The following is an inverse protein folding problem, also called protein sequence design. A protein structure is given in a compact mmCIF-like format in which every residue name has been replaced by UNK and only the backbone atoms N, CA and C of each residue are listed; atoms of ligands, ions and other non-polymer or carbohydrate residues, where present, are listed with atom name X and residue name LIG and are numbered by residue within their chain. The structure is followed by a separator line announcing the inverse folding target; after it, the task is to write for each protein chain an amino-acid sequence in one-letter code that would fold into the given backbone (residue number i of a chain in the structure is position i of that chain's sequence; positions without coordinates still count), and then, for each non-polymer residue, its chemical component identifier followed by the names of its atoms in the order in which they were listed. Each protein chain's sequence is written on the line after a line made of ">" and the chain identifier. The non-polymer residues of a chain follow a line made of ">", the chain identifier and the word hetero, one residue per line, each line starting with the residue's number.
data_IF_596098452988
#
_entry.id   IF_596098452988
#
_cell.length_a   1.000
_cell.length_b   1.000
_cell.length_c   1.000
_cell.angle_alpha   90.00
_cell.angle_beta   90.00
_cell.angle_gamma   90.00
#
_symmetry.space_group_name_H-M   'P 1'
#
loop_
_entity.id
_entity.type
_entity.pdbx_description
1 polymer ?
#
# COMPACT_ATOMS: atom_id res chain seq x y z
N UNK A 1 -27.34 11.76 2.06
CA UNK A 1 -26.56 12.77 2.85
C UNK A 1 -25.06 11.89 2.05
N UNK A 2 -23.81 12.80 2.19
CA UNK A 2 -22.68 12.10 1.24
C UNK A 2 -22.69 10.60 2.24
N UNK A 3 -21.83 9.42 1.32
CA UNK A 3 -20.91 8.83 2.21
C UNK A 3 -19.43 9.39 2.26
N UNK A 4 -18.90 8.72 3.94
CA UNK A 4 -17.93 9.30 4.42
C UNK A 4 -16.83 8.10 4.70
N UNK A 5 -15.27 8.05 5.20
CA UNK A 5 -14.56 7.24 5.39
C UNK A 5 -15.00 7.29 7.23
N UNK A 6 -15.37 8.20 7.37
CA UNK A 6 -15.93 7.62 8.99
C UNK A 6 -17.40 7.03 9.04
N UNK A 7 -17.86 7.80 8.52
CA UNK A 7 -19.12 6.38 7.92
C UNK A 7 -18.93 5.15 7.92
N UNK A 8 -18.13 5.04 6.89
CA UNK A 8 -17.50 3.41 6.39
C UNK A 8 -16.49 2.71 7.77
N UNK A 9 -16.59 3.62 9.16
CA UNK A 9 -15.74 2.83 9.96
C UNK A 9 -13.95 3.36 10.45
N UNK A 10 -13.75 3.99 8.87
CA UNK A 10 -12.67 4.65 9.05
C UNK A 10 -12.13 6.06 9.74
N UNK A 11 -11.87 6.68 10.95
CA UNK A 11 -11.52 7.66 11.57
C UNK A 11 -10.07 8.30 11.23
N UNK A 12 -10.03 8.83 9.84
CA UNK A 12 -8.28 9.30 10.19
C UNK A 12 -7.72 10.11 10.87
N UNK A 13 -8.63 11.23 11.54
CA UNK A 13 -8.42 12.16 12.66
C UNK A 13 -7.75 11.68 13.70
N UNK A 14 -8.64 10.70 14.28
CA UNK A 14 -8.35 9.37 15.13
C UNK A 14 -7.04 8.58 15.17
N UNK A 15 -6.58 7.85 13.89
CA UNK A 15 -5.93 7.66 13.33
C UNK A 15 -4.42 8.15 13.36
N UNK A 16 -4.23 9.65 13.13
CA UNK A 16 -3.53 10.47 13.27
C UNK A 16 -2.88 10.46 14.57
N UNK A 17 -4.25 10.70 15.42
CA UNK A 17 -3.71 10.82 16.90
C UNK A 17 -3.30 9.87 17.65
N UNK A 18 -3.42 8.30 17.27
CA UNK A 18 -2.42 7.52 17.24
C UNK A 18 -1.66 7.06 17.03
N UNK A 19 -0.93 7.30 15.87
CA UNK A 19 0.34 7.43 15.25
C UNK A 19 1.34 8.56 16.05
N UNK A 20 0.75 9.42 16.13
CA UNK A 20 1.57 10.97 17.04
C UNK A 20 1.79 10.10 18.11
N UNK A 21 0.87 9.83 19.06
CA UNK A 21 1.06 8.93 20.75
C UNK A 21 2.28 7.31 20.67
N UNK A 22 1.68 6.41 19.23
CA UNK A 22 2.67 5.18 19.30
C UNK A 22 3.90 5.95 18.77
N UNK A 23 4.13 7.18 17.94
CA UNK A 23 5.56 7.17 17.10
C UNK A 23 6.96 8.03 18.24
N UNK A 24 5.56 8.54 20.20
CA UNK A 24 6.63 9.08 20.68
C UNK A 24 6.95 7.75 21.86
N UNK A 25 6.72 6.60 21.75
CA UNK A 25 7.01 5.38 22.40
C UNK A 25 7.79 4.73 21.50
N UNK A 26 7.76 4.43 20.36
CA UNK A 26 8.44 4.12 19.29
C UNK A 26 10.04 4.60 19.70
N UNK A 27 9.91 6.31 19.34
CA UNK A 27 11.09 6.40 18.92
C UNK A 27 12.55 6.67 20.50
N UNK A 28 11.62 6.17 21.80
CA UNK A 28 12.44 5.92 23.16
C UNK A 28 13.16 4.73 22.71
N UNK A 29 13.03 3.95 22.12
CA UNK A 29 13.79 2.36 21.50
C UNK A 29 15.26 2.72 20.90
N UNK A 30 14.84 4.17 19.99
CA UNK A 30 16.21 4.06 18.99
C UNK A 30 17.59 4.23 19.60
N UNK A 31 17.93 4.23 20.63
CA UNK A 31 19.19 4.68 21.02
C UNK A 31 19.61 3.42 21.74
N UNK A 32 18.50 2.37 21.84
CA UNK A 32 19.08 0.91 22.44
C UNK A 32 20.03 0.25 21.91
N UNK A 33 20.21 0.15 20.24
CA UNK A 33 21.30 -0.44 19.38
C UNK A 33 22.39 0.38 18.98
N UNK A 34 23.48 -0.02 19.48
CA UNK A 34 24.93 0.91 19.51
C UNK A 34 25.24 0.52 17.80
N UNK A 35 25.14 -0.77 17.85
CA UNK A 35 25.86 -1.19 15.88
C UNK A 35 25.19 -1.12 14.82
N UNK A 36 23.83 -0.07 15.26
CA UNK A 36 23.29 0.39 14.22
C UNK A 36 22.48 1.75 14.62
N UNK A 37 22.80 2.38 13.56
CA UNK A 37 22.12 4.14 13.38
C UNK A 37 21.02 4.58 12.71
N UNK A 38 19.68 4.63 13.51
CA UNK A 38 18.62 5.31 12.74
C UNK A 38 19.00 6.22 11.75
N UNK A 39 19.14 6.19 10.53
CA UNK A 39 19.15 7.19 9.63
C UNK A 39 17.98 7.76 9.45
N UNK A 40 16.57 6.84 9.54
CA UNK A 40 15.47 7.81 9.33
C UNK A 40 14.39 6.96 10.14
N UNK A 41 13.64 6.98 11.37
CA UNK A 41 12.93 6.96 12.09
C UNK A 41 11.15 6.61 11.61
N UNK A 42 10.37 6.70 12.32
CA UNK A 42 8.88 6.63 12.33
C UNK A 42 8.35 8.05 11.28
N UNK A 43 7.78 7.62 10.33
CA UNK A 43 6.79 8.71 9.80
C UNK A 43 6.98 9.15 8.50
N UNK A 44 8.17 8.57 7.33
CA UNK A 44 8.84 8.16 6.43
C UNK A 44 7.89 7.00 5.48
N UNK A 45 8.01 6.44 4.42
CA UNK A 45 7.90 5.55 3.73
C UNK A 45 8.40 3.92 4.51
N UNK A 46 9.76 4.51 4.94
CA UNK A 46 10.42 2.84 5.13
C UNK A 46 10.70 3.22 6.96
N UNK A 47 11.33 2.46 7.62
CA UNK A 47 12.19 2.41 8.53
C UNK A 47 13.99 2.55 8.58
N UNK A 48 14.49 3.28 8.52
CA UNK A 48 16.68 3.22 7.76
C UNK A 48 17.39 3.42 8.65
N UNK A 49 17.69 2.06 8.86
CA UNK A 49 18.89 1.84 9.73
C UNK A 49 20.11 1.27 8.90
N UNK A 50 21.27 2.28 9.34
CA UNK A 50 22.69 2.58 9.07
C UNK A 50 22.95 1.15 9.53
N UNK A 51 23.70 0.49 8.89
CA UNK A 51 24.35 -1.06 9.20
C UNK A 51 26.05 -0.73 9.05
N UNK A 52 26.78 -1.44 9.32
CA UNK A 52 28.35 -1.88 8.84
C UNK A 52 28.53 -1.73 7.84
N UNK A 53 29.88 -1.09 7.35
CA UNK A 53 30.07 -0.68 5.75
C UNK A 53 28.98 0.66 4.80
N UNK A 54 28.07 1.23 5.80
CA UNK A 54 28.03 2.70 5.39
C UNK A 54 26.55 2.06 4.80
N UNK A 55 26.17 1.13 4.62
CA UNK A 55 25.33 0.72 3.86
C UNK A 55 23.73 1.27 4.75
N UNK A 56 22.76 1.42 4.11
CA UNK A 56 21.15 1.71 4.74
C UNK A 56 20.18 0.23 4.20
N UNK A 57 20.26 -0.31 5.75
CA UNK A 57 19.13 -0.85 5.93
C UNK A 57 17.67 -0.55 6.04
N UNK A 58 16.54 -0.96 4.97
CA UNK A 58 15.35 -0.36 4.57
C UNK A 58 14.34 -1.66 5.13
N UNK A 59 13.53 -1.03 6.56
CA UNK A 59 12.68 -2.02 6.41
C UNK A 59 11.05 -1.12 6.35
N UNK A 60 10.21 -2.19 6.14
CA UNK A 60 8.63 -1.65 5.84
C UNK A 60 7.90 -3.08 6.05
N UNK A 61 6.72 -2.77 6.78
CA UNK A 61 5.36 -3.79 6.67
C UNK A 61 3.76 -2.95 6.54
N UNK A 62 3.22 -3.85 5.68
CA UNK A 62 1.69 -3.30 5.14
C UNK A 62 1.58 -4.88 5.08
N UNK A 63 -0.46 -4.85 5.39
CA UNK A 63 -1.64 -5.80 4.56
C UNK A 63 -1.97 -5.10 3.85
N UNK A 64 -2.44 -6.37 3.10
CA UNK A 64 -3.84 -5.95 1.94
C UNK A 64 -5.04 -5.25 2.52
N UNK A 65 -4.96 -5.28 3.73
CA UNK A 65 -6.72 -4.48 4.20
C UNK A 65 -7.69 -5.17 3.83
N UNK A 66 -8.65 -4.71 3.51
CA UNK A 66 -9.87 -4.68 3.69
C UNK A 66 -10.52 -5.64 2.27
N UNK A 67 -9.69 -5.54 1.37
CA UNK A 67 -9.50 -6.17 -0.31
C UNK A 67 -9.72 -7.57 -0.17
N UNK A 68 -8.97 -8.23 1.06
CA UNK A 68 -9.17 -9.77 1.05
C UNK A 68 -10.91 -9.70 1.24
N UNK A 69 -11.83 -9.13 1.79
CA UNK A 69 -12.90 -9.20 1.71
C UNK A 69 -14.05 -9.77 0.23
N UNK A 70 -13.59 -8.72 -0.68
CA UNK A 70 -13.52 -8.96 -1.94
C UNK A 70 -13.05 -10.21 -2.54
N UNK A 71 -12.03 -10.34 -2.29
CA UNK A 71 -11.22 -11.95 -2.56
C UNK A 71 -12.32 -12.86 -2.12
N UNK A 72 -12.44 -12.98 -1.04
CA UNK A 72 -13.37 -14.16 -0.04
C UNK A 72 -15.11 -14.24 -1.31
N UNK A 73 -15.60 -12.79 -1.08
CA UNK A 73 -16.65 -12.85 -2.02
C UNK A 73 -16.74 -13.12 -3.08
N UNK A 74 -15.81 -13.16 -4.23
CA UNK A 74 -15.40 -13.73 -5.44
C UNK A 74 -14.55 -14.69 -5.80
N UNK A 75 -14.24 -15.90 -4.19
CA UNK A 75 -13.79 -17.03 -4.00
C UNK A 75 -12.29 -16.85 -5.19
N UNK A 76 -11.78 -15.82 -5.05
CA UNK A 76 -10.88 -15.45 -5.89
C UNK A 76 -9.55 -15.08 -4.82
N UNK A 77 -8.44 -15.87 -5.06
CA UNK A 77 -6.84 -15.51 -3.64
C UNK A 77 -5.60 -15.56 -4.56
N UNK A 78 -5.55 -15.57 -5.76
CA UNK A 78 -4.61 -15.46 -6.16
C UNK A 78 -3.72 -13.81 -6.88
N UNK A 79 -4.77 -13.22 -6.63
CA UNK A 79 -4.41 -11.77 -6.73
C UNK A 79 -3.87 -11.40 -5.90
N UNK A 80 -4.40 -11.35 -4.32
CA UNK A 80 -4.38 -11.00 -2.94
C UNK A 80 -2.93 -10.69 -3.29
N UNK A 81 -2.13 -12.02 -2.87
CA UNK A 81 -0.61 -11.84 -2.62
C UNK A 81 0.29 -11.19 -3.20
N UNK A 82 -0.37 -10.63 -4.91
CA UNK A 82 0.30 -9.48 -5.65
C UNK A 82 0.10 -8.07 -4.80
N UNK A 83 -0.93 -7.73 -4.23
CA UNK A 83 -1.44 -6.59 -3.56
C UNK A 83 -0.24 -6.65 -2.34
N UNK A 84 -0.40 -7.53 -1.75
CA UNK A 84 0.95 -7.59 -0.23
C UNK A 84 1.77 -7.57 -0.79
N UNK A 85 2.61 -8.18 -1.50
CA UNK A 85 4.08 -7.33 -1.83
C UNK A 85 3.58 -6.06 -2.54
N UNK A 86 3.01 -5.42 -3.50
CA UNK A 86 3.15 -4.44 -4.02
C UNK A 86 3.29 -3.24 -2.87
N UNK A 87 2.20 -3.57 -2.13
CA UNK A 87 1.75 -2.45 -0.89
C UNK A 87 3.18 -1.79 -0.18
N UNK A 88 4.30 -3.49 -0.18
CA UNK A 88 5.38 -2.96 0.79
C UNK A 88 6.74 -3.08 -0.07
N UNK A 89 6.85 -3.39 -1.23
CA UNK A 89 7.56 -3.29 -2.13
C UNK A 89 7.63 -1.38 -2.80
N UNK A 90 6.58 -1.05 -3.00
CA UNK A 90 6.23 0.02 -3.66
C UNK A 90 7.09 1.53 -2.30
N UNK A 91 6.65 1.29 -1.01
CA UNK A 91 7.00 1.89 -0.10
C UNK A 91 8.13 2.18 -0.56
N UNK A 92 9.11 0.89 0.03
CA UNK A 92 10.85 0.88 0.31
C UNK A 92 11.29 1.51 -1.02
N UNK A 93 10.67 1.62 -2.58
CA UNK A 93 11.19 1.99 -3.29
C UNK A 93 11.37 3.40 -3.34
N UNK A 94 10.54 4.00 -2.57
CA UNK A 94 9.86 5.36 -2.41
C UNK A 94 11.26 6.21 -1.82
N UNK A 95 12.39 5.30 -1.04
CA UNK A 95 13.51 6.07 -0.70
C UNK A 95 14.74 5.31 -1.24
N UNK A 96 14.34 5.29 -2.24
CA UNK A 96 15.61 4.41 -3.24
C UNK A 96 16.17 2.75 -2.96
N UNK A 97 15.41 2.32 -2.19
CA UNK A 97 16.05 1.06 -1.50
C UNK A 97 15.37 -0.17 -2.69
N UNK A 98 16.41 -1.04 -2.60
CA UNK A 98 16.15 -2.38 -3.58
C UNK A 98 15.54 -3.59 -2.73
N UNK A 99 14.77 -3.77 -3.12
CA UNK A 99 13.98 -4.85 -1.86
C UNK A 99 14.78 -6.18 -2.01
N UNK A 100 15.22 -6.75 -1.15
CA UNK A 100 16.01 -7.91 -1.01
C UNK A 100 15.83 -9.21 -0.38
N UNK A 101 14.68 -9.04 0.39
CA UNK A 101 13.76 -10.02 1.17
C UNK A 101 12.48 -9.89 1.54
N UNK A 102 11.37 -11.20 1.57
CA UNK A 102 10.19 -10.46 1.92
C UNK A 102 9.68 -11.85 2.66
N UNK A 103 9.17 -11.54 3.92
CA UNK A 103 8.16 -12.24 4.02
C UNK A 103 6.69 -12.03 4.68
N UNK A 104 5.95 -13.09 4.78
CA UNK A 104 4.28 -13.11 4.21
C UNK A 104 4.03 -13.16 6.17
N UNK A 105 2.43 -12.55 6.62
CA UNK A 105 1.75 -13.36 7.57
C UNK A 105 0.17 -13.25 7.11
N UNK A 106 -0.28 -14.72 7.09
CA UNK A 106 -1.41 -14.87 6.86
C UNK A 106 -2.15 -15.94 8.12
N UNK A 107 -3.15 -15.12 8.79
CA UNK A 107 -4.40 -14.83 9.55
C UNK A 107 -5.34 -15.29 8.92
N UNK A 108 -6.11 -16.85 9.50
CA UNK A 108 -7.03 -17.33 8.90
C UNK A 108 -8.38 -18.17 9.94
N UNK A 109 -9.28 -18.27 9.75
CA UNK A 109 -10.26 -18.56 10.28
C UNK A 109 -10.28 -20.05 10.71
N UNK A 110 -9.72 -20.81 9.67
CA UNK A 110 -9.26 -22.09 9.65
C UNK A 110 -8.86 -22.53 8.49
N UNK A 111 -8.29 -23.84 8.79
CA UNK A 111 -7.33 -24.24 7.29
C UNK A 111 -7.89 -24.52 6.23
N UNK A 112 -7.33 -24.43 5.32
CA UNK A 112 -7.90 -24.99 3.68
C UNK A 112 -6.96 -24.25 2.94
N UNK A 113 -6.21 -25.56 2.86
CA UNK A 113 -4.97 -25.88 1.84
C UNK A 113 -5.14 -25.26 0.18
N UNK A 114 -6.00 -25.63 -0.67
CA UNK A 114 -6.19 -24.99 -2.01
C UNK A 114 -6.05 -23.50 -1.98
N UNK A 115 -6.71 -22.70 -0.57
CA UNK A 115 -7.26 -21.26 -1.03
C UNK A 115 -5.18 -20.66 -0.35
N UNK A 116 -4.98 -21.24 0.51
CA UNK A 116 -3.30 -20.54 0.97
C UNK A 116 -2.46 -21.02 -0.51
N UNK A 117 -2.34 -21.73 -1.04
CA UNK A 117 -1.68 -22.00 -2.23
C UNK A 117 -2.05 -21.01 -3.26
N UNK A 118 -3.23 -20.56 -3.47
CA UNK A 118 -3.60 -19.82 -3.98
C UNK A 118 -2.89 -18.12 -3.69
N UNK A 119 -3.07 -17.97 -2.20
CA UNK A 119 -2.42 -16.88 -2.11
C UNK A 119 -0.98 -17.04 -2.04
N UNK A 120 -0.60 -17.82 -1.77
CA UNK A 120 1.07 -17.71 -2.08
C UNK A 120 1.34 -17.66 -3.92
N UNK A 121 0.55 -18.24 -4.33
CA UNK A 121 0.90 -18.38 -5.45
C UNK A 121 1.14 -16.70 -6.09
N UNK A 122 0.11 -16.09 -5.70
CA UNK A 122 -0.33 -14.47 -6.26
C UNK A 122 1.16 -13.29 -5.03
N UNK A 123 1.77 -14.07 -3.88
CA UNK A 123 2.94 -13.50 -3.16
C UNK A 123 4.12 -13.60 -4.13
N UNK A 124 4.11 -15.19 -4.58
CA UNK A 124 5.31 -15.53 -5.76
C UNK A 124 5.24 -14.86 -6.62
N UNK A 125 3.96 -14.44 -7.61
CA UNK A 125 3.77 -13.66 -8.73
C UNK A 125 4.38 -12.28 -8.13
N UNK A 126 3.71 -12.15 -7.49
CA UNK A 126 4.73 -10.79 -6.36
C UNK A 126 5.87 -10.34 -6.69
N UNK A 127 6.55 -11.43 -6.00
CA UNK A 127 7.58 -11.31 -5.41
C UNK A 127 8.96 -11.35 -7.14
N UNK A 128 8.76 -12.29 -8.35
CA UNK A 128 9.07 -12.39 -9.59
C UNK A 128 8.87 -11.48 -10.40
N UNK A 129 7.98 -10.26 -10.20
CA UNK A 129 7.99 -9.05 -10.53
C UNK A 129 8.75 -7.97 -10.10
N UNK A 130 9.00 -8.24 -8.37
CA UNK A 130 9.90 -6.98 -7.75
C UNK A 130 11.62 -7.82 -7.76
N UNK A 131 11.96 -8.55 -8.47
CA UNK A 131 13.30 -9.21 -8.53
C UNK A 131 13.69 -9.79 -7.06
N UNK A 132 12.60 -10.35 -6.13
CA UNK A 132 13.07 -10.80 -4.79
C UNK A 132 12.15 -12.09 -4.21
N UNK A 133 13.51 -12.16 -3.22
CA UNK A 133 13.31 -13.56 -2.87
C UNK A 133 12.21 -13.62 -1.65
N UNK A 134 10.99 -14.63 -1.44
CA UNK A 134 10.05 -15.01 -0.14
C UNK A 134 10.96 -15.80 0.55
N UNK A 135 11.81 -15.65 1.96
CA UNK A 135 12.77 -16.16 2.55
C UNK A 135 11.86 -16.64 3.91
N UNK A 136 10.68 -16.77 4.10
CA UNK A 136 9.83 -16.86 5.23
C UNK A 136 8.66 -16.89 5.14
N UNK A 137 7.62 -16.60 6.24
CA UNK A 137 6.47 -15.96 6.63
C UNK A 137 5.88 -17.16 7.87
N UNK A 138 4.56 -16.69 8.24
CA UNK A 138 3.91 -17.75 8.92
C UNK A 138 2.53 -17.75 9.12
N UNK A 139 1.69 -18.31 9.01
CA UNK A 139 0.45 -19.41 8.77
C UNK A 139 -0.09 -19.57 9.97
N UNK A 140 -1.20 -18.48 10.59
CA UNK A 140 -2.18 -18.43 11.76
C UNK A 140 -3.35 -19.16 11.67
N UNK A 141 -3.67 -20.46 12.15
CA UNK A 141 -4.74 -20.11 12.17
C UNK A 141 -5.41 -20.06 14.01
N UNK A 142 -6.60 -19.37 13.68
CA UNK A 142 -6.94 -18.25 14.61
C UNK A 142 -8.67 -18.41 14.48
N UNK A 143 -9.67 -19.14 14.77
CA UNK A 143 -10.99 -18.49 14.67
C UNK A 143 -11.94 -17.86 15.61
N UNK A 144 -11.18 -17.81 16.69
CA UNK A 144 -11.65 -16.60 17.44
C UNK A 144 -11.15 -15.66 17.69
N UNK A 145 -10.42 -15.18 16.79
CA UNK A 145 -9.53 -13.59 16.29
C UNK A 145 -9.95 -13.03 14.98
N UNK A 146 -10.25 -14.33 14.15
CA UNK A 146 -10.71 -14.18 12.34
C UNK A 146 -11.78 -14.34 12.26
N UNK A 147 -12.78 -13.49 12.27
CA UNK A 147 -14.33 -13.83 12.22
C UNK A 147 -14.51 -13.55 11.07
N UNK A 148 -15.67 -14.19 10.16
CA UNK A 148 -16.18 -14.06 9.06
C UNK A 148 -16.91 -15.23 8.24
N UNK A 149 -17.86 -14.73 7.70
CA UNK A 149 -18.27 -16.38 6.62
C UNK A 149 -16.97 -16.77 6.31
N UNK A 150 -17.44 -18.26 5.54
CA UNK A 150 -16.25 -19.74 4.94
C UNK A 150 -15.19 -19.19 5.25
N UNK A 151 -14.22 -18.78 4.02
CA UNK A 151 -12.91 -18.66 4.49
C UNK A 151 -12.50 -17.01 4.95
N UNK A 152 -12.70 -16.51 6.46
CA UNK A 152 -12.06 -15.26 6.43
C UNK A 152 -10.36 -15.29 6.79
N UNK A 153 -9.52 -14.60 6.40
CA UNK A 153 -8.25 -14.17 6.28
C UNK A 153 -7.89 -12.79 6.48
N UNK A 154 -6.66 -12.43 7.29
CA UNK A 154 -6.09 -11.31 6.95
C UNK A 154 -4.45 -11.56 6.26
N UNK A 155 -3.93 -10.54 5.29
CA UNK A 155 -2.67 -11.01 4.71
C UNK A 155 -1.82 -9.48 5.34
N UNK A 156 -0.53 -9.59 5.66
CA UNK A 156 0.64 -8.92 5.51
C UNK A 156 1.52 -9.00 5.02
N UNK A 157 2.94 -8.17 5.49
CA UNK A 157 4.21 -8.42 4.48
C UNK A 157 5.01 -7.79 5.83
N UNK A 158 6.07 -7.97 5.13
CA UNK A 158 7.33 -7.05 5.62
C UNK A 158 8.61 -7.60 4.27
N UNK A 159 9.08 -6.19 4.46
CA UNK A 159 9.87 -6.58 3.02
C UNK A 159 11.69 -5.63 3.56
N UNK A 160 12.37 -6.42 3.35
CA UNK A 160 13.99 -5.84 3.63
C UNK A 160 14.39 -4.96 2.12
N UNK A 161 15.07 -3.78 2.55
CA UNK A 161 15.87 -3.53 1.49
C UNK A 161 16.88 -2.73 1.76
N UNK A 162 17.97 -2.69 0.39
CA UNK A 162 18.86 -2.34 0.60
C UNK A 162 19.29 -0.93 -0.22
N UNK A 163 19.91 -0.03 -0.06
CA UNK A 163 20.14 1.43 -0.63
C UNK A 163 21.38 1.76 0.17
N UNK A 164 22.49 2.61 -1.02
CA UNK A 164 23.70 3.12 -0.38
C UNK A 164 23.01 4.49 -0.17
N UNK A 165 24.04 5.09 1.12
CA UNK A 165 23.26 6.59 1.43
C UNK A 165 23.31 7.89 0.71
N UNK A 166 24.00 7.65 0.08
CA UNK A 166 24.11 8.73 -1.50
C UNK A 166 23.05 8.52 -2.51
N UNK A 167 22.04 7.77 -2.29
CA UNK A 167 21.06 6.99 -3.36
C UNK A 167 20.10 7.38 -2.70
N UNK A 168 19.68 7.26 -0.94
CA UNK A 168 18.73 7.36 -0.60
C UNK A 168 17.67 8.93 -0.88
N UNK A 169 16.46 8.70 -0.87
CA UNK A 169 15.43 9.73 -1.52
C UNK A 169 14.46 10.13 -0.31
N UNK A 170 14.72 11.36 0.09
CA UNK A 170 14.37 11.91 1.17
C UNK A 170 13.22 12.49 1.40
N UNK A 171 13.19 13.35 0.28
CA UNK A 171 12.18 14.76 -0.28
C UNK A 171 12.96 15.95 0.46
N UNK A 172 14.11 15.84 0.99
CA UNK A 172 14.90 16.94 1.46
C UNK A 172 15.55 17.86 0.16
N UNK A 173 15.66 17.27 -0.43
CA UNK A 173 16.12 18.38 -1.88
C UNK A 173 15.22 18.90 -3.02
N UNK A 174 13.68 18.30 -2.88
CA UNK A 174 12.96 19.14 -3.37
C UNK A 174 12.83 20.72 -2.97
N UNK A 175 12.29 21.44 -4.36
CA UNK A 175 12.89 22.68 -4.34
C UNK A 175 11.89 22.99 -5.28
N UNK A 176 11.45 24.67 -5.06
CA UNK A 176 10.39 25.08 -6.13
C UNK A 176 11.32 24.96 -7.64
N UNK A 177 10.46 24.96 -8.31
CA UNK A 177 10.70 24.62 -10.25
C UNK A 177 11.24 23.13 -10.13
N UNK A 178 11.05 21.75 -9.38
CA UNK A 178 11.12 20.66 -9.45
C UNK A 178 9.68 20.02 -10.42
N UNK A 179 9.69 19.24 -10.76
CA UNK A 179 8.49 19.12 -12.14
C UNK A 179 8.23 17.70 -10.86
N UNK A 180 6.53 17.55 -10.85
CA UNK A 180 5.87 16.44 -10.23
C UNK A 180 5.38 15.65 -11.58
N UNK A 181 6.08 14.22 -11.53
CA UNK A 181 5.52 12.98 -12.65
C UNK A 181 4.74 12.44 -11.74
N UNK A 182 3.60 11.76 -12.67
CA UNK A 182 2.52 10.54 -11.84
C UNK A 182 2.74 9.50 -12.63
N UNK A 183 2.79 8.31 -12.18
CA UNK A 183 3.04 6.85 -12.63
C UNK A 183 1.34 6.32 -13.05
N UNK A 184 1.14 5.96 -13.88
CA UNK A 184 -0.80 5.75 -13.66
C UNK A 184 -0.84 4.45 -12.83
N UNK A 185 -1.78 4.53 -12.30
CA UNK A 185 -2.82 3.27 -11.25
C UNK A 185 -3.22 1.93 -12.39
N UNK A 186 -3.61 0.83 -11.95
CA UNK A 186 -4.11 -0.54 -12.40
C UNK A 186 -5.96 -0.09 -12.00
N UNK A 187 -6.06 0.83 -11.02
CA UNK A 187 -7.25 0.82 -10.28
C UNK A 187 -7.36 1.79 -9.12
N UNK A 188 -8.04 0.97 -8.03
CA UNK A 188 -8.37 1.33 -6.62
C UNK A 188 -7.02 0.90 -5.98
N UNK A 189 -6.19 0.07 -6.77
CA UNK A 189 -4.93 -0.66 -6.01
C UNK A 189 -5.44 -1.70 -4.34
N UNK A 190 -5.23 -1.19 -3.24
CA UNK A 190 -5.00 -2.03 -1.97
C UNK A 190 -6.04 -0.74 -1.06
N UNK A 191 -6.68 0.02 -1.24
CA UNK A 191 -6.81 1.20 -0.78
C UNK A 191 -8.34 1.58 -1.09
N UNK A 192 -8.89 2.59 -0.16
CA UNK A 192 -10.44 2.85 -0.11
C UNK A 192 -11.52 1.63 0.05
N UNK A 193 -11.06 0.88 0.35
CA UNK A 193 -12.24 -0.43 0.13
C UNK A 193 -13.04 -0.17 1.15
N UNK A 194 -13.41 0.11 2.11
CA UNK A 194 -13.83 -0.13 3.47
C UNK A 194 -15.61 1.41 2.77
N UNK A 195 -15.03 2.11 2.19
CA UNK A 195 -15.84 2.95 1.17
C UNK A 195 -15.98 2.64 0.07
N UNK A 196 -15.53 1.94 -1.34
CA UNK A 196 -15.90 1.48 -1.94
C UNK A 196 -16.79 0.57 -1.99
N UNK A 197 -16.60 -0.52 -1.56
CA UNK A 197 -17.84 -1.86 -1.31
C UNK A 197 -19.17 -0.97 -0.22
N UNK A 198 -19.04 -0.37 0.78
CA UNK A 198 -19.82 0.32 1.24
C UNK A 198 -20.87 1.54 -0.12
N UNK A 199 -20.14 1.74 -0.94
CA UNK A 199 -20.78 3.01 -1.65
C UNK A 199 -21.80 1.77 -2.76
N UNK A 200 -20.73 1.13 -3.54
CA UNK A 200 -21.26 -0.42 -4.93
C UNK A 200 -22.30 -1.05 -3.96
N UNK A 201 -21.84 -2.10 -3.02
CA UNK A 201 -22.47 -3.09 -2.63
C UNK A 201 -23.92 -2.42 -2.00
N UNK A 202 -24.40 -1.32 -1.50
CA UNK A 202 -25.79 -0.78 -1.34
C UNK A 202 -26.43 -1.26 -2.60
N UNK A 203 -26.32 -1.17 -3.70
CA UNK A 203 -26.87 -1.16 -5.10
C UNK A 203 -26.46 -2.21 -6.15
N UNK A 204 -25.75 -2.40 -6.09
CA UNK A 204 -24.93 -3.79 -6.82
C UNK A 204 -24.63 -4.78 -6.24
N UNK A 205 -24.70 -6.22 -6.99
CA UNK A 205 -24.47 -7.39 -6.81
C UNK A 205 -22.46 -7.35 -6.75
N UNK A 206 -21.94 -7.74 -5.99
CA UNK A 206 -20.47 -8.04 -6.68
C UNK A 206 -20.04 -8.47 -8.26
N UNK A 207 -21.49 -9.24 -8.64
CA UNK A 207 -20.58 -10.03 -9.68
C UNK A 207 -21.73 -9.16 -10.82
N UNK A 208 -22.34 -8.16 -10.70
CA UNK A 208 -23.06 -7.62 -11.95
C UNK A 208 -21.56 -6.97 -13.06
N UNK A 209 -22.25 -6.92 -13.99
CA UNK A 209 -21.44 -6.18 -15.02
C UNK A 209 -21.87 -5.05 -15.79
N UNK A 210 -21.22 -3.92 -15.25
CA UNK A 210 -21.63 -2.70 -16.02
C UNK A 210 -21.07 -2.20 -17.23
N UNK A 211 -21.67 -1.62 -17.86
CA UNK A 211 -20.99 -1.05 -19.23
C UNK A 211 -19.33 -0.23 -18.79
N UNK A 212 -18.44 -0.34 -19.34
CA UNK A 212 -17.28 0.63 -19.36
C UNK A 212 -16.38 -0.02 -18.20
N UNK A 213 -17.24 -0.63 -17.25
CA UNK A 213 -16.34 -1.21 -16.02
C UNK A 213 -16.15 -2.82 -15.69
N UNK A 214 -16.79 -3.49 -16.48
CA UNK A 214 -16.73 -4.89 -16.17
C UNK A 214 -17.51 -5.35 -15.11
N UNK A 215 -17.37 -6.79 -14.95
CA UNK A 215 -17.86 -7.40 -13.50
C UNK A 215 -17.41 -6.51 -12.35
N UNK A 216 -17.98 -5.46 -11.29
CA UNK A 216 -17.69 -5.27 -10.22
C UNK A 216 -16.36 -5.70 -9.33
N UNK A 217 -16.61 -6.94 -9.06
CA UNK A 217 -15.77 -7.78 -8.16
C UNK A 217 -14.05 -7.62 -8.91
N UNK A 218 -13.98 -7.79 -10.25
CA UNK A 218 -12.62 -8.21 -10.77
C UNK A 218 -11.89 -6.78 -11.28
N UNK A 219 -13.31 -6.15 -11.51
CA UNK A 219 -12.59 -4.27 -11.21
C UNK A 219 -11.83 -4.15 -10.45
N UNK A 220 -12.30 -4.61 -8.58
CA UNK A 220 -12.18 -4.07 -7.64
C UNK A 220 -11.00 -5.89 -6.97
N UNK A 221 -10.27 -5.82 -7.88
CA UNK A 221 -9.35 -7.35 -7.65
C UNK A 221 -8.26 -7.08 -8.49
N UNK A 222 -8.66 -5.89 -9.06
CA UNK A 222 -7.50 -5.48 -10.13
C UNK A 222 -6.13 -5.24 -9.42
N UNK A 223 -4.58 -6.16 -9.37
CA UNK A 223 -4.00 -6.06 -8.58
C UNK A 223 -3.21 -5.05 -8.43
N UNK A 224 -2.74 -4.60 -7.52
CA UNK A 224 -1.87 -3.37 -7.34
C UNK A 224 -0.47 -3.73 -8.23
N UNK A 225 -0.41 -2.69 -9.12
CA UNK A 225 0.90 -2.07 -9.87
C UNK A 225 2.00 -2.53 -9.22
N UNK A 226 3.14 -2.96 -9.53
CA UNK A 226 4.55 -2.90 -8.96
C UNK A 226 5.24 -2.00 -9.74
N UNK A 227 5.99 -1.30 -9.22
CA UNK A 227 6.70 -0.22 -9.54
C UNK A 227 7.83 0.15 -9.54
N UNK A 228 8.62 -1.30 -9.04
CA UNK A 228 9.76 -1.59 -8.47
C UNK A 228 11.08 -1.38 -9.61
N UNK A 229 10.68 -2.04 -10.55
CA UNK A 229 11.56 -2.01 -12.08
C UNK A 229 12.00 -0.27 -12.66
N UNK A 230 10.75 0.00 -12.91
CA UNK A 230 11.22 1.23 -13.87
C UNK A 230 11.51 2.46 -12.72
N UNK A 231 10.95 1.97 -11.13
CA UNK A 231 11.47 3.62 -10.02
C UNK A 231 12.84 3.08 -9.98
N UNK A 232 13.16 2.03 -9.62
CA UNK A 232 14.66 1.62 -9.30
C UNK A 232 15.59 2.16 -10.73
N UNK A 233 15.53 1.74 -11.97
CA UNK A 233 16.09 2.34 -13.04
C UNK A 233 16.18 3.79 -12.92
N UNK A 234 14.87 4.46 -13.30
CA UNK A 234 15.01 5.84 -13.17
C UNK A 234 15.44 6.35 -11.98
N UNK A 235 15.60 6.15 -11.10
CA UNK A 235 16.82 6.35 -9.57
C UNK A 235 18.33 6.60 -9.69
N UNK A 236 18.72 5.57 -10.81
CA UNK A 236 19.96 5.17 -11.33
C UNK A 236 20.51 6.28 -12.42
N UNK A 237 18.88 6.39 -13.39
CA UNK A 237 19.35 7.48 -14.63
C UNK A 237 19.10 8.73 -14.48
N UNK A 238 18.20 9.27 -13.49
CA UNK A 238 17.86 10.60 -13.30
C UNK A 238 18.02 10.80 -11.82
N UNK A 239 17.79 12.29 -11.85
CA UNK A 239 18.03 13.09 -10.30
C UNK A 239 17.05 13.01 -9.92
N UNK A 240 16.17 12.21 -8.44
CA UNK A 240 15.19 12.36 -7.94
C UNK A 240 15.30 13.09 -6.91
N UNK A 241 14.09 14.22 -6.90
CA UNK A 241 14.21 14.28 -5.37
C UNK A 241 12.88 14.27 -4.06
N UNK A 242 12.58 13.52 -4.93
CA UNK A 242 11.48 13.22 -3.81
C UNK A 242 10.34 11.87 -5.05
N UNK A 243 10.17 10.86 -4.06
CA UNK A 243 9.03 9.81 -4.21
C UNK A 243 8.04 9.44 -3.41
N UNK A 244 6.84 9.17 -3.94
CA UNK A 244 6.08 9.11 -3.26
C UNK A 244 4.55 7.93 -3.79
N UNK A 245 4.91 7.13 -2.68
CA UNK A 245 3.31 6.12 -2.96
C UNK A 245 1.99 6.48 -2.83
N UNK A 246 0.98 6.79 -3.74
CA UNK A 246 -0.16 7.83 -3.32
C UNK A 246 -1.09 6.30 -3.02
N UNK A 247 -1.28 6.43 -1.73
CA UNK A 247 -1.89 5.44 -1.06
C UNK A 247 -2.80 6.10 -0.03
N UNK A 248 -3.28 5.68 1.22
CA UNK A 248 -3.96 6.08 1.97
C UNK A 248 -3.79 7.49 2.76
N UNK A 249 -4.48 8.66 2.48
CA UNK A 249 -4.40 9.71 2.54
C UNK A 249 -4.30 10.91 1.35
N UNK A 250 -4.05 10.04 0.14
CA UNK A 250 -4.14 10.78 -1.13
C UNK A 250 -3.22 11.19 -1.36
N UNK A 251 -3.26 12.45 -2.31
CA UNK A 251 -1.96 13.99 -2.38
C UNK A 251 -1.28 14.41 -0.96
N UNK A 252 -1.79 14.10 0.01
CA UNK A 252 -1.39 14.25 1.47
C UNK A 252 0.01 13.48 1.83
N UNK A 253 0.08 12.48 1.02
CA UNK A 253 1.33 11.62 1.02
C UNK A 253 2.57 12.69 0.82
N UNK A 254 2.60 13.74 -0.52
CA UNK A 254 3.57 14.76 -0.30
C UNK A 254 4.36 15.30 0.49
N UNK A 255 3.44 15.65 1.67
CA UNK A 255 3.84 16.13 2.75
C UNK A 255 4.43 15.61 3.30
N UNK A 256 4.76 14.32 3.30
CA UNK A 256 5.91 13.17 4.37
C UNK A 256 7.56 13.60 4.06
N UNK A 257 7.44 14.09 2.08
CA UNK A 257 8.69 14.23 1.60
C UNK A 257 9.18 15.30 2.28
N UNK A 258 8.22 16.68 1.92
CA UNK A 258 8.53 18.27 2.56
C UNK A 258 7.06 19.17 2.37
N UNK A 259 7.29 19.50 3.90
CA UNK A 259 6.04 20.61 3.88
C UNK A 259 6.05 21.57 3.02
N UNK A 260 5.81 21.38 1.88
CA UNK A 260 5.88 22.90 0.84
C UNK A 260 4.64 22.43 -0.13
N UNK A 261 4.34 23.89 -1.17
CA UNK A 261 2.80 23.49 -1.87
C UNK A 261 3.16 22.88 -3.20
N UNK A 262 2.27 22.06 -3.65
CA UNK A 262 2.77 21.11 -4.30
C UNK A 262 1.66 21.37 -5.76
N UNK A 263 1.85 21.82 -6.63
CA UNK A 263 0.84 22.38 -7.89
C UNK A 263 0.62 21.08 -9.07
N UNK A 264 -0.60 20.32 -8.83
CA UNK A 264 -1.14 19.69 -10.13
C UNK A 264 -1.99 19.99 -11.09
N UNK A 265 -1.18 20.26 -11.92
CA UNK A 265 -2.33 20.55 -12.71
C UNK A 265 -2.38 19.68 -13.93
N UNK A 266 -2.48 18.75 -14.32
CA UNK A 266 -2.72 17.51 -14.71
C UNK A 266 -3.31 16.16 -14.04
N UNK A 267 -4.13 15.42 -14.78
CA UNK A 267 -4.29 14.18 -13.66
C UNK A 267 -4.48 13.27 -14.71
N UNK A 268 -4.10 11.83 -14.89
CA UNK A 268 -4.80 10.79 -15.86
C UNK A 268 -6.07 10.99 -15.72
N UNK A 269 -6.24 10.21 -17.05
CA UNK A 269 -7.99 9.75 -17.13
C UNK A 269 -7.69 9.22 -16.17
N UNK A 270 -9.52 9.13 -15.23
CA UNK A 270 -10.13 8.18 -14.10
C UNK A 270 -10.85 6.79 -14.39
N UNK A 271 -10.19 6.04 -13.68
CA UNK A 271 -10.51 4.67 -13.94
C UNK A 271 -12.22 4.44 -14.54
N UNK A 272 -12.68 3.48 -14.98
CA UNK A 272 -14.53 3.96 -14.40
C UNK A 272 -15.02 3.01 -13.41
N UNK A 273 -14.51 2.21 -12.58
CA UNK A 273 -15.00 1.67 -11.48
C UNK A 273 -14.58 2.76 -10.85
N UNK A 274 -13.71 3.93 -10.56
CA UNK A 274 -13.71 4.76 -9.48
C UNK A 274 -15.00 5.76 -10.05
N UNK A 275 -15.28 6.17 -10.87
CA UNK A 275 -16.29 6.64 -11.32
C UNK A 275 -17.84 6.18 -10.95
N UNK A 276 -17.90 4.58 -10.92
CA UNK A 276 -18.98 4.19 -10.79
C UNK A 276 -19.25 4.48 -9.17
N UNK A 277 -18.11 4.59 -8.44
CA UNK A 277 -17.80 4.89 -7.01
C UNK A 277 -18.23 6.27 -6.65
N UNK A 278 -18.11 7.42 -7.69
CA UNK A 278 -18.44 8.51 -7.77
C UNK A 278 -20.01 8.36 -7.73
N UNK A 279 -20.20 8.01 -8.37
CA UNK A 279 -22.00 7.94 -8.75
C UNK A 279 -22.93 7.45 -8.05
N UNK A 280 -21.85 6.79 -6.96
CA UNK A 280 -22.51 6.27 -5.28
C UNK A 280 -22.95 6.99 -4.42
N UNK A 281 -22.21 8.36 -4.65
CA UNK A 281 -22.58 9.37 -3.78
C UNK A 281 -21.37 9.77 -3.05
N UNK A 282 -20.08 9.48 -3.59
CA UNK A 282 -18.94 9.35 -3.02
C UNK A 282 -18.27 10.63 -4.14
N UNK A 283 -18.35 12.14 -2.80
CA UNK A 283 -17.68 13.44 -3.40
C UNK A 283 -16.33 13.34 -4.00
N UNK A 284 -16.46 13.85 -5.42
CA UNK A 284 -14.54 13.99 -5.75
C UNK A 284 -13.59 14.76 -4.66
N UNK A 285 -13.81 15.93 -4.06
CA UNK A 285 -12.71 16.24 -3.21
C UNK A 285 -12.39 15.52 -1.81
N UNK A 286 -12.97 14.38 -1.77
CA UNK A 286 -13.09 13.25 -1.18
C UNK A 286 -12.35 12.41 -1.57
N UNK A 287 -12.25 11.92 -2.43
CA UNK A 287 -11.99 11.01 -3.39
C UNK A 287 -10.47 11.41 -3.50
N UNK A 288 -10.13 12.83 -4.16
CA UNK A 288 -8.52 13.09 -4.01
C UNK A 288 -7.87 13.45 -3.08
N UNK A 289 -8.53 13.39 -1.91
CA UNK A 289 -8.17 13.65 -0.48
C UNK A 289 -7.86 12.54 0.27
N UNK A 290 -8.64 11.20 0.26
CA UNK A 290 -8.93 10.01 0.91
C UNK A 290 -8.28 9.07 0.26
N UNK A 291 -7.94 8.91 -0.67
CA UNK A 291 -7.55 7.95 -1.46
C UNK A 291 -8.41 6.35 -1.95
N UNK A 292 -8.82 6.92 -2.82
CA UNK A 292 -9.96 6.44 -4.01
C UNK A 292 -9.18 6.61 -5.08
N UNK A 293 -8.08 7.45 -5.26
CA UNK A 293 -7.44 7.78 -6.14
C UNK A 293 -5.98 7.71 -5.53
N UNK A 294 -5.41 6.73 -6.44
CA UNK A 294 -3.77 6.27 -6.53
C UNK A 294 -3.35 6.31 -7.70
#
# INVERSE_FOLDING_TARGET
>A
MALTYKKAGVDISKIKQSQKAIGKLITSTHKLQKKAKIAHGFGHYAGIVEIPGGKMLATHTDGVGTKVVISNLMKKYNTIGIDCVAMNVNDIICIGATPISFVDYIAANKNDVPKFKKIVEGLVTGAKKSAMPIVGGETAIMPDVIEGEGFAYDLAGMVVGLVEKKDLVLGNKIKTGDVIIGANSTGIHSNGYSLARKALLKKYSIKDKIKGVGVIGDALLKPTEIYTNPVLEMVQKCKINGLAHITGGAFTKLLRLKNTGYQIDSLPKIPPIMELIQEQGVKMKKCIRHSIWE
#
